data_IF_620434554264
#
_entry.id   IF_620434554264
#
_cell.length_a   1.000
_cell.length_b   1.000
_cell.length_c   1.000
_cell.angle_alpha   90.00
_cell.angle_beta   90.00
_cell.angle_gamma   90.00
#
_symmetry.space_group_name_H-M   'P 1'
#
loop_
_entity.id
_entity.type
_entity.pdbx_description
1 polymer ?
#
# COMPACT_ATOMS: atom_id res chain seq x y z
N UNK A 1 31.03 10.92 -18.32
CA UNK A 1 30.57 11.75 -16.81
C UNK A 1 29.17 11.34 -16.09
N UNK A 2 29.13 10.66 -14.97
CA UNK A 2 28.20 10.35 -14.47
C UNK A 2 27.90 11.98 -13.82
N UNK A 3 27.02 12.33 -13.92
CA UNK A 3 26.67 13.57 -13.46
C UNK A 3 26.00 13.25 -11.98
N UNK A 4 26.50 13.55 -10.81
CA UNK A 4 26.03 13.52 -9.44
C UNK A 4 25.36 14.16 -9.21
N UNK A 5 23.86 13.62 -9.57
CA UNK A 5 22.45 14.73 -8.99
C UNK A 5 23.17 15.41 -7.20
N UNK A 6 23.27 16.75 -7.29
CA UNK A 6 23.35 17.10 -5.75
C UNK A 6 22.25 16.45 -4.93
N UNK A 7 22.73 15.92 -3.62
CA UNK A 7 21.27 15.60 -3.21
C UNK A 7 21.00 16.94 -2.16
N UNK A 8 19.57 17.31 -2.86
CA UNK A 8 18.99 18.62 -2.19
C UNK A 8 18.12 18.39 -0.79
N UNK A 9 18.00 18.84 -0.36
CA UNK A 9 17.09 19.42 1.09
C UNK A 9 16.16 18.25 1.07
N UNK A 10 15.32 18.44 -0.14
CA UNK A 10 14.09 17.75 -0.13
C UNK A 10 14.57 15.96 -0.28
N UNK A 11 16.00 15.67 -0.91
CA UNK A 11 16.04 14.51 -1.24
C UNK A 11 16.48 14.26 0.20
N UNK A 12 16.88 14.82 1.21
CA UNK A 12 17.75 14.23 2.45
C UNK A 12 16.42 14.01 3.50
N UNK A 13 15.72 14.91 3.39
CA UNK A 13 14.41 14.94 4.42
C UNK A 13 13.38 13.78 3.40
N UNK A 14 13.36 13.38 2.02
CA UNK A 14 12.70 12.10 2.22
C UNK A 14 13.70 11.10 2.51
N UNK A 15 15.28 11.32 2.37
CA UNK A 15 15.73 9.94 2.46
C UNK A 15 15.36 9.94 4.17
N UNK A 16 15.85 11.00 5.06
CA UNK A 16 15.32 10.76 6.52
C UNK A 16 14.06 10.15 7.26
N UNK A 17 12.92 10.64 6.27
CA UNK A 17 11.60 9.84 6.16
C UNK A 17 11.75 8.78 6.07
N UNK A 18 12.21 8.26 4.72
CA UNK A 18 12.47 7.38 4.07
C UNK A 18 13.09 6.04 5.29
N UNK A 19 14.23 6.67 6.07
CA UNK A 19 14.77 5.90 6.71
C UNK A 19 14.08 5.64 8.38
N UNK A 20 13.16 6.63 8.87
CA UNK A 20 12.57 6.39 9.73
C UNK A 20 11.26 5.36 9.43
N UNK A 21 10.37 5.73 8.42
CA UNK A 21 9.51 4.51 7.89
C UNK A 21 10.02 3.27 8.10
N UNK A 22 11.51 3.36 7.69
CA UNK A 22 12.00 2.12 7.05
C UNK A 22 12.94 1.30 8.03
N UNK A 23 13.33 2.07 9.42
CA UNK A 23 14.15 1.90 10.57
C UNK A 23 13.77 1.65 12.10
N UNK A 24 12.68 2.79 11.82
CA UNK A 24 12.43 2.95 13.37
C UNK A 24 11.06 2.13 13.35
N UNK A 25 10.22 2.18 12.76
CA UNK A 25 8.81 1.22 12.41
C UNK A 25 9.20 -0.43 11.96
N UNK A 26 10.78 -0.46 12.30
CA UNK A 26 11.07 -1.81 11.49
C UNK A 26 10.79 -3.10 12.69
N UNK A 27 10.22 -2.92 13.84
CA UNK A 27 9.95 -3.70 14.98
C UNK A 27 8.05 -4.01 14.36
N UNK A 28 7.51 -3.01 13.97
CA UNK A 28 5.62 -3.44 13.60
C UNK A 28 5.12 -3.39 12.37
N UNK A 29 6.20 -3.41 11.01
CA UNK A 29 5.34 -2.99 9.59
C UNK A 29 4.83 -4.71 9.67
N UNK A 30 3.94 -5.18 8.83
CA UNK A 30 4.01 -6.22 8.31
C UNK A 30 4.88 -7.03 7.65
N UNK A 31 5.60 -6.05 6.77
CA UNK A 31 6.54 -6.10 6.06
C UNK A 31 8.14 -6.75 6.78
N UNK A 32 8.18 -6.56 7.26
CA UNK A 32 9.62 -7.17 8.53
C UNK A 32 9.45 -8.88 8.63
N UNK A 33 7.92 -8.29 9.77
CA UNK A 33 7.49 -9.73 10.30
C UNK A 33 7.20 -10.81 9.39
N UNK A 34 6.46 -10.87 8.27
CA UNK A 34 6.56 -11.57 6.64
C UNK A 34 7.92 -11.92 6.72
N UNK A 35 9.08 -11.50 5.79
CA UNK A 35 10.37 -11.76 6.08
C UNK A 35 11.18 -12.75 6.91
N UNK A 36 11.35 -11.71 8.28
CA UNK A 36 11.77 -12.82 8.86
C UNK A 36 10.70 -13.66 9.38
N UNK A 37 9.72 -14.20 9.57
CA UNK A 37 8.55 -15.01 9.79
C UNK A 37 9.51 -16.57 8.47
N UNK A 38 9.51 -15.83 7.45
CA UNK A 38 10.61 -17.12 6.33
C UNK A 38 11.83 -16.76 6.46
N UNK A 39 12.60 -15.94 6.64
CA UNK A 39 13.80 -16.06 6.53
C UNK A 39 14.93 -16.08 7.55
N UNK A 40 14.50 -15.57 9.08
CA UNK A 40 14.62 -14.81 10.11
C UNK A 40 15.93 -13.65 9.49
N UNK A 41 16.38 -13.42 10.83
CA UNK A 41 17.47 -12.38 10.48
C UNK A 41 18.75 -12.57 10.00
N UNK A 42 18.67 -12.73 8.33
CA UNK A 42 19.76 -13.53 7.61
C UNK A 42 19.79 -12.04 6.48
N UNK A 43 20.78 -12.76 5.48
CA UNK A 43 20.99 -12.14 4.43
C UNK A 43 20.49 -12.14 3.36
N UNK A 44 19.22 -12.61 3.37
CA UNK A 44 18.08 -12.45 2.35
C UNK A 44 17.45 -11.66 3.07
N UNK A 45 17.22 -11.58 4.28
CA UNK A 45 15.97 -10.33 4.64
C UNK A 45 16.59 -8.60 4.80
N UNK A 46 18.29 -9.15 4.58
CA UNK A 46 18.94 -7.30 4.46
C UNK A 46 18.91 -7.31 2.52
N UNK A 47 19.09 -8.14 1.97
CA UNK A 47 18.96 -7.94 0.69
C UNK A 47 17.66 -7.90 0.14
N UNK A 48 16.68 -8.32 0.67
CA UNK A 48 14.86 -7.70 0.59
C UNK A 48 14.93 -6.23 0.82
N UNK A 49 15.06 -5.83 2.16
CA UNK A 49 15.08 -4.80 2.77
C UNK A 49 16.05 -3.58 1.90
N UNK A 50 17.42 -3.74 0.95
CA UNK A 50 17.51 -2.94 -0.14
C UNK A 50 16.93 -2.92 -1.12
N UNK A 51 16.33 -3.99 -1.51
CA UNK A 51 15.59 -3.90 -2.91
C UNK A 51 14.42 -3.34 -2.59
N UNK A 52 13.36 -3.23 -1.50
CA UNK A 52 12.34 -2.39 -1.55
C UNK A 52 12.88 -0.95 -0.93
N UNK A 53 13.55 -0.84 -0.37
CA UNK A 53 14.46 0.36 0.04
C UNK A 53 14.66 1.54 -1.46
N UNK A 54 15.64 0.62 -2.06
CA UNK A 54 15.69 1.30 -3.68
C UNK A 54 14.94 1.47 -4.21
N UNK A 55 13.77 0.86 -4.49
CA UNK A 55 12.74 0.78 -5.57
C UNK A 55 11.47 1.98 -4.86
N UNK A 56 11.46 1.77 -3.41
CA UNK A 56 10.29 2.87 -2.99
C UNK A 56 11.24 4.71 -3.25
N UNK A 57 12.77 4.56 -3.21
CA UNK A 57 13.19 5.80 -3.26
C UNK A 57 12.95 5.90 -4.83
N UNK A 58 13.31 5.16 -5.90
CA UNK A 58 13.11 5.13 -7.33
C UNK A 58 11.94 5.78 -7.68
N UNK A 59 10.52 5.42 -6.83
CA UNK A 59 9.27 5.80 -6.82
C UNK A 59 8.73 7.39 -6.31
N UNK A 60 9.61 7.43 -4.84
CA UNK A 60 9.30 8.63 -4.41
C UNK A 60 9.74 9.77 -5.39
N UNK A 61 10.84 9.28 -5.82
CA UNK A 61 11.54 10.54 -6.53
C UNK A 61 11.38 10.82 -8.59
N UNK A 62 9.91 9.87 -8.45
CA UNK A 62 9.43 9.99 -9.74
C UNK A 62 10.38 9.43 -10.71
N UNK A 63 11.26 8.87 -10.51
CA UNK A 63 12.37 8.11 -11.74
C UNK A 63 10.86 6.98 -12.16
N UNK A 64 10.38 6.10 -11.58
CA UNK A 64 9.72 4.92 -11.87
C UNK A 64 7.95 5.00 -11.00
N UNK A 65 7.54 4.32 -12.29
CA UNK A 65 6.07 4.51 -11.45
C UNK A 65 6.31 2.93 -10.11
N UNK A 66 4.93 2.77 -9.54
CA UNK A 66 4.94 2.34 -8.79
C UNK A 66 4.85 0.36 -9.16
N UNK A 67 4.32 0.21 -10.79
CA UNK A 67 3.84 -0.70 -10.96
C UNK A 67 5.42 -1.34 -11.68
N UNK A 68 6.04 -0.22 -12.28
CA UNK A 68 7.87 -0.09 -12.79
C UNK A 68 8.58 -0.56 -12.03
N UNK A 69 8.09 -0.48 -10.76
CA UNK A 69 9.30 -0.80 -9.31
C UNK A 69 8.65 -2.22 -8.59
N UNK A 70 7.36 -2.21 -8.79
CA UNK A 70 6.90 -3.73 -8.14
C UNK A 70 7.53 -4.78 -9.21
N UNK A 71 7.45 -4.99 -10.78
CA UNK A 71 8.22 -5.53 -11.72
C UNK A 71 10.03 -5.76 -11.22
N UNK A 72 10.03 -4.76 -11.49
CA UNK A 72 11.72 -4.84 -11.24
C UNK A 72 12.22 -5.43 -9.38
N UNK A 73 11.27 -5.08 -8.77
CA UNK A 73 11.96 -5.63 -7.56
C UNK A 73 11.27 -7.33 -7.65
N UNK A 74 10.56 -7.44 -8.11
CA UNK A 74 10.14 -9.56 -8.38
C UNK A 74 11.45 -10.05 -9.44
N UNK A 75 11.90 -9.54 -10.23
CA UNK A 75 13.09 -10.01 -10.78
C UNK A 75 14.22 -9.95 -9.95
N UNK A 76 14.63 -8.60 -9.22
CA UNK A 76 15.86 -8.79 -8.45
C UNK A 76 15.75 -10.26 -7.65
N UNK A 77 14.38 -10.44 -7.00
CA UNK A 77 13.95 -11.18 -6.04
C UNK A 77 14.35 -12.71 -6.33
N UNK A 78 13.75 -12.94 -7.34
CA UNK A 78 13.95 -14.48 -7.84
C UNK A 78 15.67 -14.38 -8.50
N UNK A 79 16.10 -13.29 -8.76
CA UNK A 79 18.03 -13.39 -9.20
C UNK A 79 18.23 -13.98 -7.54
N UNK A 80 18.20 -12.97 -6.81
CA UNK A 80 18.74 -13.28 -5.52
C UNK A 80 18.41 -14.64 -4.51
N UNK A 81 17.63 -15.64 -5.58
CA UNK A 81 16.92 -16.93 -4.82
C UNK A 81 16.23 -16.46 -3.40
N UNK A 82 15.28 -15.81 -3.36
CA UNK A 82 14.17 -15.30 -2.45
C UNK A 82 12.97 -16.02 -3.32
N UNK A 83 12.17 -17.10 -2.35
CA UNK A 83 10.89 -18.28 -2.56
C UNK A 83 9.99 -17.06 -2.85
N UNK A 84 9.46 -17.65 -3.72
CA UNK A 84 8.29 -16.99 -4.90
C UNK A 84 6.81 -16.77 -3.49
N UNK A 85 6.43 -17.74 -2.60
CA UNK A 85 5.50 -17.95 -1.63
C UNK A 85 6.24 -17.38 -0.16
N UNK A 86 5.38 -16.56 0.35
CA UNK A 86 5.56 -16.08 1.87
C UNK A 86 4.56 -16.63 2.56
N UNK A 87 4.61 -17.15 4.19
CA UNK A 87 3.92 -17.64 4.72
C UNK A 87 3.68 -16.25 6.12
N UNK A 88 2.46 -15.69 6.40
CA UNK A 88 2.32 -14.74 7.57
C UNK A 88 2.54 -15.55 8.80
N UNK A 89 2.55 -14.26 10.10
CA UNK A 89 2.18 -14.91 11.13
C UNK A 89 0.28 -15.44 11.24
N UNK A 90 -0.17 -15.31 10.86
CA UNK A 90 -1.48 -15.83 10.52
C UNK A 90 -1.58 -17.02 9.83
N UNK A 91 -0.86 -17.72 9.14
CA UNK A 91 -0.80 -18.93 7.97
C UNK A 91 -1.37 -18.59 6.87
N UNK A 92 -1.26 -17.19 6.25
CA UNK A 92 -2.23 -16.91 4.80
C UNK A 92 -1.34 -16.97 4.25
N UNK A 93 -0.82 -17.70 2.91
CA UNK A 93 0.40 -17.68 1.82
C UNK A 93 -0.01 -16.28 1.15
N UNK A 94 0.90 -15.76 0.60
CA UNK A 94 1.49 -14.51 0.07
C UNK A 94 2.44 -14.71 -1.29
N UNK A 95 1.84 -14.42 -2.51
CA UNK A 95 2.86 -14.25 -3.65
C UNK A 95 3.79 -13.07 -3.23
N UNK A 96 4.82 -13.45 -4.13
CA UNK A 96 6.13 -12.45 -3.98
C UNK A 96 5.39 -11.27 -4.34
N UNK A 97 4.82 -10.74 -5.67
CA UNK A 97 4.35 -9.90 -6.40
C UNK A 97 3.02 -8.92 -5.39
N UNK A 98 2.23 -9.84 -4.60
CA UNK A 98 1.28 -9.44 -4.08
C UNK A 98 2.03 -8.55 -2.41
N UNK A 99 2.93 -9.16 -2.25
CA UNK A 99 3.63 -8.61 -1.09
C UNK A 99 4.29 -7.57 -1.86
N UNK A 100 5.94 -7.36 -2.68
CA UNK A 100 6.41 -6.51 -2.82
C UNK A 100 5.45 -5.13 -3.05
N UNK A 101 4.04 -5.57 -3.76
CA UNK A 101 3.06 -4.03 -3.87
C UNK A 101 2.74 -3.67 -2.72
N UNK A 102 1.77 -4.54 -1.95
CA UNK A 102 1.66 -4.20 -0.38
C UNK A 102 2.83 -2.97 0.25
N UNK A 103 4.11 -3.63 0.22
CA UNK A 103 5.24 -2.82 0.61
C UNK A 103 5.03 -1.49 0.23
N UNK A 104 5.57 -1.68 -0.97
CA UNK A 104 6.05 -0.13 -1.43
C UNK A 104 5.23 0.31 -1.76
N UNK A 105 3.76 0.52 -1.90
CA UNK A 105 2.64 1.37 -1.73
C UNK A 105 2.62 1.92 -0.32
N UNK A 106 2.74 1.15 0.74
CA UNK A 106 2.45 1.15 2.16
C UNK A 106 3.53 2.53 2.37
N UNK A 107 4.55 1.66 2.25
CA UNK A 107 5.99 2.95 2.35
C UNK A 107 5.97 3.99 1.42
N UNK A 108 5.46 3.86 0.59
CA UNK A 108 5.20 5.18 -0.78
C UNK A 108 4.92 6.17 0.16
N UNK A 109 3.31 5.22 0.26
CA UNK A 109 2.41 6.70 1.01
C UNK A 109 2.51 7.28 2.74
N UNK A 110 3.03 6.35 3.65
CA UNK A 110 3.82 6.84 4.78
C UNK A 110 4.70 7.41 4.47
N UNK A 111 5.80 7.70 4.07
CA UNK A 111 6.99 8.27 3.56
C UNK A 111 6.44 9.72 2.91
N UNK A 112 5.00 9.57 2.02
CA UNK A 112 4.74 11.27 1.76
C UNK A 112 3.72 11.51 3.08
N UNK A 113 3.43 10.91 3.93
CA UNK A 113 2.74 11.35 4.79
C UNK A 113 3.02 11.90 5.89
N UNK A 114 4.32 11.50 6.17
CA UNK A 114 5.66 11.82 6.93
C UNK A 114 5.87 13.00 6.93
N UNK A 115 6.45 13.16 5.80
CA UNK A 115 7.01 14.49 5.29
C UNK A 115 5.76 15.76 5.02
N UNK A 116 4.84 15.27 4.61
CA UNK A 116 3.67 16.37 5.16
C UNK A 116 3.79 16.95 6.83
N UNK A 117 3.32 15.87 7.43
CA UNK A 117 3.48 16.18 8.93
C UNK A 117 4.67 16.50 9.49
N UNK A 118 5.98 16.29 9.11
CA UNK A 118 7.17 17.03 9.31
C UNK A 118 7.15 18.58 8.71
N UNK A 119 6.76 18.76 7.53
CA UNK A 119 6.56 20.10 7.14
C UNK A 119 4.84 21.04 8.42
N UNK A 120 4.17 20.38 8.44
CA UNK A 120 3.61 20.46 9.49
C UNK A 120 3.55 21.05 11.23
N UNK A 121 4.39 20.37 11.53
CA UNK A 121 5.55 20.46 12.63
C UNK A 121 6.63 21.33 12.44
N UNK A 122 6.97 21.92 11.00
CA UNK A 122 7.83 23.16 10.96
C UNK A 122 7.32 24.79 11.12
N UNK A 123 5.53 24.73 11.01
CA UNK A 123 4.50 25.75 11.24
C UNK A 123 3.75 26.07 12.74
N UNK A 124 4.24 24.68 13.26
CA UNK A 124 3.34 24.77 14.44
C UNK A 124 1.68 24.17 14.48
N UNK A 125 1.61 23.57 13.23
CA UNK A 125 0.36 23.50 12.40
C UNK A 125 0.00 21.65 13.23
N UNK A 126 -0.99 21.77 14.06
CA UNK A 126 -1.08 19.85 14.72
C UNK A 126 -2.57 19.68 13.93
N UNK A 127 -3.01 20.46 13.12
CA UNK A 127 -4.78 20.09 12.53
C UNK A 127 -4.50 19.68 10.70
N UNK A 128 -5.02 18.60 10.78
CA UNK A 128 -4.99 18.13 9.23
C UNK A 128 -6.18 17.82 8.79
N UNK A 129 -6.85 18.11 7.65
CA UNK A 129 -7.82 17.90 7.03
C UNK A 129 -7.76 16.48 5.82
N UNK A 130 -8.44 15.43 6.84
CA UNK A 130 -7.96 13.75 6.37
C UNK A 130 -8.85 13.61 4.84
N UNK A 131 -8.32 13.23 3.74
CA UNK A 131 -9.27 12.66 2.46
C UNK A 131 -10.42 12.05 2.61
N UNK A 132 -11.64 11.84 1.97
CA UNK A 132 -12.12 11.05 1.88
C UNK A 132 -12.32 9.98 0.87
N UNK A 133 -12.72 8.58 1.23
CA UNK A 133 -12.46 7.09 0.15
C UNK A 133 -13.54 6.62 0.15
N UNK A 134 -14.40 6.44 -0.77
CA UNK A 134 -15.40 5.72 -0.94
C UNK A 134 -15.07 4.09 -0.21
N UNK A 135 -13.87 3.63 -0.15
CA UNK A 135 -13.86 2.15 0.75
C UNK A 135 -12.81 2.26 1.69
N UNK A 136 -12.95 3.45 2.73
CA UNK A 136 -12.28 3.37 3.56
C UNK A 136 -12.62 2.61 4.63
N UNK A 137 -11.77 1.89 5.28
CA UNK A 137 -11.71 0.73 6.46
C UNK A 137 -12.31 1.71 7.62
N UNK A 138 -12.66 0.63 8.62
CA UNK A 138 -13.27 0.95 10.30
C UNK A 138 -12.60 2.25 10.98
N UNK A 139 -10.83 2.05 10.93
CA UNK A 139 -10.44 3.28 11.39
C UNK A 139 -10.24 4.40 10.86
N UNK A 140 -10.71 4.42 9.62
CA UNK A 140 -10.49 5.59 9.33
C UNK A 140 -12.30 6.34 8.52
N UNK A 141 -13.03 5.40 8.43
CA UNK A 141 -14.25 5.72 8.32
C UNK A 141 -15.08 6.86 8.66
N UNK A 142 -14.78 6.91 10.14
CA UNK A 142 -15.49 8.13 10.71
C UNK A 142 -14.55 9.16 11.18
N UNK A 143 -13.30 9.05 10.44
CA UNK A 143 -12.70 10.51 10.80
C UNK A 143 -12.22 11.33 9.22
N UNK A 144 -12.52 10.33 8.27
CA UNK A 144 -12.21 11.22 6.81
C UNK A 144 -13.02 12.15 6.64
N UNK A 145 -12.58 12.92 5.64
CA UNK A 145 -13.35 14.10 5.41
C UNK A 145 -13.65 15.31 6.87
N UNK A 146 -12.83 14.73 7.96
CA UNK A 146 -13.27 16.26 8.76
C UNK A 146 -11.57 16.30 9.17
N UNK A 147 -11.46 17.69 9.83
CA UNK A 147 -10.05 18.04 10.15
C UNK A 147 -9.83 17.07 11.65
N UNK A 148 -8.97 16.99 12.04
CA UNK A 148 -8.03 15.89 12.58
C UNK A 148 -7.00 16.21 13.83
N UNK A 149 -6.69 16.19 14.66
CA UNK A 149 -5.63 16.33 15.06
C UNK A 149 -4.53 15.03 14.85
N UNK A 150 -3.14 15.82 14.55
CA UNK A 150 -2.42 14.88 13.77
C UNK A 150 -1.14 14.58 14.89
N UNK A 151 -1.81 15.42 16.42
CA UNK A 151 -0.58 14.65 17.52
C UNK A 151 -1.69 14.01 18.68
N UNK A 152 -1.24 12.95 19.60
CA UNK A 152 -2.21 12.94 20.86
C UNK A 152 -2.85 13.74 21.33
N UNK A 153 -4.06 13.43 21.99
CA UNK A 153 -4.82 14.67 22.56
C UNK A 153 -4.68 15.27 23.99
N UNK A 154 -3.41 14.88 24.38
CA UNK A 154 -2.38 14.84 25.77
C UNK A 154 -1.17 15.75 25.55
N UNK A 155 -1.23 16.03 23.91
CA UNK A 155 -0.39 17.06 23.88
C UNK A 155 -0.86 18.91 23.85
N UNK A 156 0.03 19.50 24.77
CA UNK A 156 -1.25 20.32 25.00
C UNK A 156 -1.19 21.54 23.74
N UNK A 157 -1.15 21.27 22.69
CA UNK A 157 -1.53 21.85 21.18
C UNK A 157 -2.59 21.47 20.47
N UNK A 158 -2.89 19.95 20.75
CA UNK A 158 -4.16 19.54 20.44
C UNK A 158 -5.34 20.63 20.19
N UNK A 159 -5.81 20.59 20.05
CA UNK A 159 -7.63 21.18 19.52
C UNK A 159 -8.75 20.19 19.98
N UNK A 160 -9.49 20.47 21.19
CA UNK A 160 -10.17 19.10 21.70
C UNK A 160 -11.49 19.58 21.00
N UNK A 161 -11.93 20.28 19.75
CA UNK A 161 -12.81 20.56 19.35
C UNK A 161 -12.74 19.33 18.18
N UNK A 162 -11.64 18.65 17.72
CA UNK A 162 -11.35 17.42 16.69
C UNK A 162 -10.80 16.26 17.39
N UNK A 163 -11.27 15.08 16.70
CA UNK A 163 -10.41 13.86 16.97
C UNK A 163 -8.84 13.61 16.86
N UNK A 164 -8.46 12.35 17.18
CA UNK A 164 -6.72 12.35 17.18
C UNK A 164 -6.58 11.30 16.45
N UNK A 165 -5.85 11.01 14.74
CA UNK A 165 -5.78 10.33 14.02
C UNK A 165 -5.11 9.06 15.41
N UNK A 166 -4.74 9.36 16.33
CA UNK A 166 -4.25 8.70 17.55
C UNK A 166 -5.40 7.92 17.95
N UNK A 167 -6.05 8.17 18.21
CA UNK A 167 -7.54 7.58 18.92
C UNK A 167 -8.18 6.25 17.89
N UNK A 168 -7.32 6.68 16.16
CA UNK A 168 -7.70 5.80 15.28
C UNK A 168 -6.39 4.70 14.81
N UNK A 169 -5.85 4.55 15.90
CA UNK A 169 -4.52 3.44 15.63
C UNK A 169 -3.43 4.37 14.85
N UNK A 170 -3.02 5.47 14.78
CA UNK A 170 -2.01 6.13 13.88
C UNK A 170 -0.78 5.12 14.17
N UNK A 171 0.03 4.21 12.99
CA UNK A 171 1.19 3.70 13.04
C UNK A 171 0.48 2.35 13.07
N UNK A 172 -0.46 2.00 13.54
CA UNK A 172 -0.62 0.35 13.57
C UNK A 172 -0.88 -0.36 12.55
N UNK A 173 -0.54 -1.57 11.92
CA UNK A 173 -0.99 -2.06 10.87
C UNK A 173 -2.90 -2.14 10.26
N UNK A 174 -3.87 -1.96 10.97
CA UNK A 174 -4.98 -2.26 10.81
C UNK A 174 -5.89 -0.38 11.30
N UNK A 175 -5.20 0.37 11.73
CA UNK A 175 -5.20 2.03 12.22
C UNK A 175 -4.64 2.80 11.20
N UNK A 176 -5.13 3.84 11.33
CA UNK A 176 -5.22 5.05 10.32
C UNK A 176 -4.01 5.46 9.83
N UNK A 177 -3.35 5.50 8.66
CA UNK A 177 -1.89 5.62 8.06
C UNK A 177 -1.67 4.35 7.50
N UNK A 178 -2.09 2.77 8.35
CA UNK A 178 -1.78 1.92 8.05
C UNK A 178 -1.15 1.04 7.07
N UNK A 179 -1.22 -0.56 6.88
CA UNK A 179 -1.27 -0.85 5.66
C UNK A 179 -2.50 -0.56 4.80
N UNK A 180 -1.87 -0.26 3.66
CA UNK A 180 -2.69 0.08 2.24
C UNK A 180 -3.81 1.27 2.29
N UNK A 181 -3.29 1.88 3.28
CA UNK A 181 -4.19 3.06 3.86
C UNK A 181 -4.10 4.01 2.39
N UNK A 182 -4.72 4.48 2.21
CA UNK A 182 -4.83 5.70 1.01
C UNK A 182 -4.74 7.46 1.19
N UNK A 183 -5.63 7.20 2.62
CA UNK A 183 -5.97 8.80 3.47
C UNK A 183 -4.81 9.74 3.13
N UNK A 184 -5.03 10.93 2.83
CA UNK A 184 -3.86 11.65 2.30
C UNK A 184 -4.53 12.78 3.83
N UNK A 185 -3.68 13.28 4.86
CA UNK A 185 -3.56 14.15 5.79
C UNK A 185 -2.76 15.81 4.80
N UNK A 186 -4.17 16.40 4.39
CA UNK A 186 -4.12 17.41 4.16
C UNK A 186 -3.67 18.86 5.58
N UNK A 187 -2.79 19.57 5.09
CA UNK A 187 -2.57 20.64 6.50
C UNK A 187 -3.79 21.39 6.65
N UNK A 188 -4.42 21.60 7.77
CA UNK A 188 -5.33 22.47 8.31
C UNK A 188 -5.50 23.36 9.22
N UNK A 189 -5.45 24.54 8.61
CA UNK A 189 -5.91 25.54 9.83
C UNK A 189 -7.37 25.89 10.05
N UNK A 190 -8.02 25.58 11.19
CA UNK A 190 -9.25 25.51 11.13
C UNK A 190 -9.72 26.96 11.26
N UNK A 191 -11.40 27.29 10.72
CA UNK A 191 -11.43 28.33 10.33
C UNK A 191 -10.93 29.06 9.01
N UNK A 192 -9.66 28.96 8.98
CA UNK A 192 -8.75 29.25 7.39
C UNK A 192 -9.55 28.83 6.32
N UNK A 193 -9.96 27.31 6.10
CA UNK A 193 -9.91 26.35 5.10
C UNK A 193 -11.39 26.23 5.64
N UNK A 194 -11.77 26.43 4.16
CA UNK A 194 -13.16 25.62 3.40
C UNK A 194 -12.71 24.42 3.07
N UNK A 195 -14.03 23.73 4.00
CA UNK A 195 -13.69 21.71 3.60
C UNK A 195 -14.54 21.18 2.66
N UNK A 196 -14.25 21.10 1.41
CA UNK A 196 -14.77 20.68 0.55
C UNK A 196 -15.00 18.92 0.07
N UNK A 197 -14.42 18.44 0.92
CA UNK A 197 -14.47 16.61 0.88
C UNK A 197 -15.66 16.18 0.96
N UNK A 198 -16.11 15.23 0.13
CA UNK A 198 -17.14 14.27 0.15
C UNK A 198 -17.45 13.68 1.16
N UNK A 199 -18.78 14.12 1.69
CA UNK A 199 -19.17 13.32 3.15
C UNK A 199 -19.29 11.90 2.74
N UNK A 200 -18.75 10.89 3.27
CA UNK A 200 -19.45 9.64 2.87
C UNK A 200 -20.10 8.56 4.22
N UNK A 201 -21.01 8.36 4.34
CA UNK A 201 -21.77 7.75 5.35
C UNK A 201 -20.46 6.78 5.75
N UNK A 202 -19.95 6.61 6.95
CA UNK A 202 -18.70 5.32 7.40
C UNK A 202 -19.21 4.19 7.44
N UNK A 203 -20.41 3.63 7.49
CA UNK A 203 -20.92 2.58 7.30
C UNK A 203 -21.14 2.19 6.06
N UNK A 204 -21.29 2.71 5.21
CA UNK A 204 -21.23 2.86 3.75
C UNK A 204 -19.73 2.28 2.74
N UNK A 205 -18.95 3.38 3.95
CA UNK A 205 -17.34 3.44 3.47
C UNK A 205 -17.11 1.84 3.49
N UNK A 206 -17.22 1.60 4.69
CA UNK A 206 -16.66 -0.03 5.86
C UNK A 206 -17.24 -1.09 4.44
N UNK A 207 -18.32 -1.06 3.96
CA UNK A 207 -18.87 -1.98 3.45
C UNK A 207 -18.78 -1.71 2.10
N UNK A 208 -18.41 -1.05 1.40
CA UNK A 208 -18.01 -0.73 0.20
C UNK A 208 -16.38 -1.42 0.06
N UNK A 209 -15.39 -1.35 1.16
CA UNK A 209 -14.33 -2.13 1.31
C UNK A 209 -14.26 -3.19 1.42
N UNK A 210 -15.41 -4.17 1.56
CA UNK A 210 -15.44 -5.70 1.82
C UNK A 210 -15.93 -5.73 0.62
N UNK A 211 -16.64 -5.09 -0.53
CA UNK A 211 -16.60 -5.22 -1.76
C UNK A 211 -15.56 -5.41 -2.86
N UNK A 212 -14.95 -3.95 -2.17
CA UNK A 212 -13.58 -3.96 -2.89
C UNK A 212 -12.40 -5.11 -2.63
N UNK A 213 -12.54 -5.76 -1.72
CA UNK A 213 -12.02 -6.87 -1.46
C UNK A 213 -12.39 -8.04 -2.28
N UNK A 214 -13.74 -8.34 -2.42
CA UNK A 214 -14.13 -9.21 -3.24
C UNK A 214 -13.47 -8.77 -4.71
N UNK A 215 -13.25 -8.00 -5.10
CA UNK A 215 -12.57 -7.32 -6.44
C UNK A 215 -11.43 -8.13 -6.30
N UNK A 216 -10.22 -7.63 -5.16
CA UNK A 216 -8.63 -7.84 -4.90
C UNK A 216 -9.01 -9.50 -4.70
N UNK A 217 -10.11 -10.16 -4.51
CA UNK A 217 -9.37 -11.61 -4.27
C UNK A 217 -9.47 -12.21 -5.67
N UNK A 218 -10.67 -11.65 -6.93
CA UNK A 218 -11.29 -11.78 -8.12
C UNK A 218 -9.58 -11.72 -9.14
N UNK A 219 -9.12 -10.84 -8.57
CA UNK A 219 -7.86 -10.45 -9.23
C UNK A 219 -6.30 -11.01 -9.14
N UNK A 220 -6.66 -11.65 -7.80
CA UNK A 220 -5.40 -12.60 -7.42
C UNK A 220 -6.12 -13.91 -8.11
N UNK A 221 -7.03 -14.51 -7.96
CA UNK A 221 -7.80 -15.72 -8.52
C UNK A 221 -7.05 -15.61 -9.77
N UNK A 222 -7.59 -14.78 -11.16
CA UNK A 222 -7.16 -14.57 -12.18
C UNK A 222 -5.72 -14.59 -12.80
N UNK A 223 -5.43 -14.15 -11.73
CA UNK A 223 -3.59 -14.03 -11.46
C UNK A 223 -2.89 -15.44 -11.41
N UNK A 224 -3.31 -16.19 -10.36
CA UNK A 224 -2.84 -17.59 -10.35
C UNK A 224 -3.56 -18.45 -11.19
N UNK A 225 -4.69 -18.10 -11.64
CA UNK A 225 -4.78 -18.98 -12.97
C UNK A 225 -4.20 -18.64 -14.54
N UNK A 226 -3.77 -17.40 -14.25
CA UNK A 226 -2.58 -17.33 -15.81
C UNK A 226 -1.23 -17.88 -15.26
N UNK A 227 -0.98 -18.01 -14.21
CA UNK A 227 0.75 -18.60 -13.85
C UNK A 227 0.44 -20.16 -13.96
N UNK A 228 -1.00 -20.76 -13.64
CA UNK A 228 -1.29 -21.97 -13.76
C UNK A 228 -1.10 -22.54 -15.48
N UNK A 229 -1.74 -21.70 -16.35
CA UNK A 229 -1.99 -21.72 -17.73
C UNK A 229 -0.29 -21.92 -18.22
N UNK A 230 0.47 -20.38 -17.69
CA UNK A 230 1.93 -20.31 -18.23
C UNK A 230 2.53 -22.26 -17.83
N UNK A 231 2.75 -22.26 -17.23
CA UNK A 231 2.74 -23.98 -16.52
C UNK A 231 2.79 -25.15 -17.95
N UNK A 232 1.21 -25.30 -17.40
CA UNK A 232 0.77 -25.88 -18.77
C UNK A 232 0.69 -25.86 -19.89
N UNK A 233 1.36 -24.62 -20.10
CA UNK A 233 1.89 -24.45 -21.87
C UNK A 233 3.11 -24.70 -21.75
N UNK A 234 3.84 -24.94 -20.98
CA UNK A 234 5.59 -24.98 -20.66
C UNK A 234 5.65 -27.16 -20.90
N UNK A 235 4.58 -27.46 -20.44
CA UNK A 235 4.25 -28.82 -20.16
C UNK A 235 3.49 -29.12 -21.39
N UNK A 236 2.96 -28.89 -22.07
CA UNK A 236 1.97 -29.13 -23.64
C UNK A 236 1.08 -29.76 -23.09
N UNK A 237 0.24 -29.45 -21.60
CA UNK A 237 -0.77 -29.91 -21.23
C UNK A 237 -2.48 -29.53 -21.75
N UNK A 238 -2.82 -29.45 -23.35
CA UNK A 238 -3.57 -28.92 -23.80
C UNK A 238 -5.02 -28.83 -22.88
N UNK A 239 -5.21 -30.15 -22.09
CA UNK A 239 -6.72 -30.02 -21.55
C UNK A 239 -6.35 -29.27 -19.77
N UNK A 240 -4.97 -29.06 -19.61
CA UNK A 240 -5.27 -28.18 -18.05
C UNK A 240 -5.41 -26.52 -18.98
N UNK A 241 -4.46 -26.51 -20.03
CA UNK A 241 -4.89 -24.87 -20.76
C UNK A 241 -6.29 -25.23 -21.69
N UNK A 242 -7.00 -26.11 -21.83
CA UNK A 242 -8.33 -25.58 -21.79
C UNK A 242 -9.22 -25.14 -20.93
N UNK A 243 -8.97 -25.66 -19.28
CA UNK A 243 -9.33 -25.58 -18.31
C UNK A 243 -9.31 -24.05 -17.51
N UNK A 244 -7.55 -23.91 -17.60
CA UNK A 244 -6.89 -22.56 -16.83
C UNK A 244 -8.03 -21.42 -18.23
N UNK A 245 -8.06 -21.29 -19.17
CA UNK A 245 -8.65 -20.35 -20.35
C UNK A 245 -10.07 -20.44 -19.55
N UNK A 246 -10.91 -21.49 -19.77
CA UNK A 246 -12.25 -21.47 -19.08
C UNK A 246 -12.46 -20.49 -17.93
N UNK A 247 -11.64 -20.85 -17.05
CA UNK A 247 -11.47 -20.48 -15.88
C UNK A 247 -11.52 -18.65 -15.71
N UNK A 248 -10.37 -18.27 -16.47
CA UNK A 248 -9.91 -16.83 -16.64
C UNK A 248 -11.02 -16.16 -17.07
N UNK A 249 -11.87 -16.71 -17.89
CA UNK A 249 -12.78 -15.79 -18.99
C UNK A 249 -13.76 -15.86 -18.29
N UNK A 250 -14.58 -17.15 -17.37
CA UNK A 250 -15.46 -16.57 -16.52
C UNK A 250 -15.60 -15.89 -14.71
N UNK A 251 -13.98 -15.81 -14.73
CA UNK A 251 -13.58 -14.81 -13.58
C UNK A 251 -13.40 -13.52 -13.71
N UNK A 252 -12.93 -12.90 -15.31
CA UNK A 252 -13.19 -11.88 -15.56
C UNK A 252 -14.46 -11.40 -15.76
N UNK A 253 -15.33 -12.41 -16.23
CA UNK A 253 -16.56 -11.48 -16.76
C UNK A 253 -17.36 -11.47 -14.99
N UNK A 254 -16.68 -12.45 -14.14
CA UNK A 254 -17.63 -11.83 -12.64
C UNK A 254 -17.07 -10.58 -12.31
N UNK A 255 -15.82 -10.41 -12.16
CA UNK A 255 -14.77 -9.11 -12.12
C UNK A 255 -15.21 -7.94 -13.05
N UNK A 256 -16.05 -8.30 -14.13
CA UNK A 256 -16.71 -6.85 -14.90
C UNK A 256 -17.84 -6.50 -14.16
N UNK A 257 -18.65 -7.90 -13.89
CA UNK A 257 -20.26 -7.50 -13.46
C UNK A 257 -20.20 -6.76 -12.07
N UNK A 258 -19.04 -6.90 -11.11
CA UNK A 258 -18.76 -6.58 -9.52
C UNK A 258 -18.72 -5.23 -10.02
N UNK A 259 -17.74 -5.02 -10.88
CA UNK A 259 -17.09 -3.32 -11.33
C UNK A 259 -17.97 -2.52 -11.65
N UNK A 260 -19.27 -3.06 -12.66
CA UNK A 260 -20.44 -2.58 -13.43
C UNK A 260 -21.31 -2.02 -12.55
N UNK A 261 -21.36 -3.28 -11.32
CA UNK A 261 -22.72 -2.71 -10.50
C UNK A 261 -22.29 -1.82 -9.34
N UNK A 262 -21.07 -1.27 -9.30
CA UNK A 262 -20.37 -0.48 -8.20
C UNK A 262 -19.80 0.39 -8.55
N UNK A 263 -20.21 1.88 -8.70
CA UNK A 263 -19.59 2.97 -9.27
C UNK A 263 -17.69 3.67 -8.46
N UNK A 264 -18.00 3.09 -7.18
CA UNK A 264 -16.64 3.26 -6.46
C UNK A 264 -15.37 1.74 -6.82
N UNK A 265 -15.77 0.92 -7.78
CA UNK A 265 -14.68 0.24 -8.18
C UNK A 265 -14.60 0.65 -9.38
N UNK A 266 -12.65 0.29 -9.85
CA UNK A 266 -12.44 0.41 -10.45
C UNK A 266 -11.85 -0.79 -11.49
N UNK A 267 -11.46 -0.83 -12.52
CA UNK A 267 -10.71 -2.35 -13.33
C UNK A 267 -9.01 -1.96 -13.12
N UNK A 268 -7.87 -2.43 -12.78
CA UNK A 268 -7.01 -2.62 -12.71
C UNK A 268 -6.43 -3.68 -13.78
N UNK A 269 -6.11 -3.00 -14.89
CA UNK A 269 -5.64 -4.63 -15.47
C UNK A 269 -4.18 -5.21 -15.01
N UNK A 270 -3.11 -4.27 -14.54
CA UNK A 270 -2.12 -4.80 -13.89
C UNK A 270 -1.71 -5.54 -12.59
N UNK A 271 -3.26 -5.17 -12.30
CA UNK A 271 -3.47 -6.71 -10.95
C UNK A 271 -3.57 -7.57 -11.72
N UNK A 272 -4.14 -7.75 -12.51
CA UNK A 272 -4.47 -9.71 -13.31
C UNK A 272 -3.07 -9.57 -14.26
N UNK A 273 -1.90 -9.31 -14.29
CA UNK A 273 -0.75 -9.40 -14.96
C UNK A 273 -0.04 -10.49 -14.33
N UNK A 274 0.34 -11.69 -14.65
CA UNK A 274 1.79 -12.18 -14.59
C UNK A 274 2.93 -11.27 -14.79
N UNK A 275 3.99 -11.86 -13.80
CA UNK A 275 5.17 -10.56 -14.31
C UNK A 275 6.22 -12.87 -14.50
N UNK A 276 6.13 -12.24 -15.63
CA UNK A 276 6.80 -13.80 -16.40
C UNK A 276 8.53 -13.03 -16.48
N UNK A 277 9.51 -13.68 -16.34
CA UNK A 277 10.76 -13.23 -17.12
C UNK A 277 10.89 -13.57 -17.93
#
# INVERSE_FOLDING_TARGET
>A
MHKEVPVTKEIENMLDSLVNQTFLDLNNNVNQTLITTNYGENRASRVFQEIVKKSTLEVLSGLKTHEKAIRDNVYKWVDNGINSAFIDRAGHEWSMEAYTRMVINTTSHRTYNDLRLKRMSDFDCVTARMSSHACARKACAYIQGQIVNVVPMNDERANDHYDSIYNHGYGEPDGTQGINCKNILYPSLPGANTNNESKIDPKEAIKNGEIQQQQRKLERDIRYRKKRLLAAQELDDEIMQSKCKAVILAKQKTLRELISSHEFLNRDYNREKIQSS
#
